data_IF_060107935054
#
_entry.id   IF_060107935054
#
_cell.length_a   1.000
_cell.length_b   1.000
_cell.length_c   1.000
_cell.angle_alpha   90.00
_cell.angle_beta   90.00
_cell.angle_gamma   90.00
#
_symmetry.space_group_name_H-M   'P 1'
#
loop_
_entity.id
_entity.type
_entity.pdbx_description
1 polymer ?
#
# COMPACT_ATOMS: atom_id res chain seq x y z
N UNK A 1 15.77 15.99 16.66
CA UNK A 1 14.87 16.75 16.20
C UNK A 1 14.22 15.44 14.24
N UNK A 2 15.05 14.21 14.17
CA UNK A 2 14.63 13.65 13.37
C UNK A 2 13.15 13.06 13.95
N UNK A 3 13.18 12.33 15.16
CA UNK A 3 11.95 11.80 15.65
C UNK A 3 10.56 12.86 15.62
N UNK A 4 10.55 13.93 15.35
CA UNK A 4 9.36 14.77 14.56
C UNK A 4 9.23 14.55 13.27
N UNK A 5 9.96 14.89 12.59
CA UNK A 5 9.86 14.47 11.17
C UNK A 5 9.08 13.63 10.51
N UNK A 6 9.64 12.09 11.45
CA UNK A 6 9.48 10.34 10.79
C UNK A 6 7.80 11.03 11.81
N UNK A 7 7.38 11.03 12.55
CA UNK A 7 6.52 10.92 13.11
C UNK A 7 5.16 11.98 12.28
N UNK A 8 5.55 12.92 11.23
CA UNK A 8 4.69 13.95 10.74
C UNK A 8 4.91 12.89 9.43
N UNK A 9 5.67 12.24 9.36
CA UNK A 9 5.10 11.57 7.78
C UNK A 9 4.39 10.40 7.96
N UNK A 10 4.46 9.55 9.26
CA UNK A 10 3.66 8.55 9.72
C UNK A 10 1.97 9.24 9.94
N UNK A 11 2.28 10.00 10.03
CA UNK A 11 0.26 11.02 10.11
C UNK A 11 -0.91 11.72 9.07
N UNK A 12 0.43 11.48 8.13
CA UNK A 12 -0.12 11.93 6.68
C UNK A 12 -0.90 10.53 5.76
N UNK A 13 -0.74 9.68 6.00
CA UNK A 13 -1.04 8.25 5.51
C UNK A 13 -2.08 7.75 5.85
N UNK A 14 -3.05 8.13 6.95
CA UNK A 14 -4.47 7.83 7.53
C UNK A 14 -5.95 8.50 6.74
N UNK A 15 -6.03 7.92 6.04
CA UNK A 15 -6.90 8.59 5.19
C UNK A 15 -8.72 8.84 6.49
N UNK A 16 -9.03 9.85 6.40
CA UNK A 16 -10.06 10.06 7.36
C UNK A 16 -11.05 9.77 7.21
N UNK A 17 -11.14 8.10 7.79
CA UNK A 17 -12.92 7.63 8.17
C UNK A 17 -13.57 8.02 9.50
N UNK A 18 -14.11 9.74 9.46
CA UNK A 18 -14.74 10.10 10.61
C UNK A 18 -15.73 11.02 9.78
N UNK A 19 -17.33 10.37 9.17
CA UNK A 19 -18.16 11.05 8.64
C UNK A 19 -19.41 10.36 9.16
N UNK A 20 -19.77 10.10 10.70
CA UNK A 20 -21.05 9.34 10.68
C UNK A 20 -22.05 10.67 10.67
N UNK A 21 -23.18 9.93 10.06
CA UNK A 21 -24.75 10.89 10.44
C UNK A 21 -25.32 11.54 9.09
N UNK A 22 -25.91 11.10 8.07
CA UNK A 22 -27.10 11.23 7.47
C UNK A 22 -28.33 10.04 7.60
N UNK A 23 -29.04 9.68 8.23
CA UNK A 23 -30.24 8.71 7.86
C UNK A 23 -30.66 8.47 7.02
N UNK A 24 -30.48 7.66 5.75
CA UNK A 24 -31.94 7.22 4.60
C UNK A 24 -31.79 5.71 4.98
N UNK A 25 -32.96 5.19 4.63
CA UNK A 25 -33.57 3.47 4.75
C UNK A 25 -32.53 2.83 3.91
N UNK A 26 -32.51 1.63 4.15
CA UNK A 26 -31.00 0.93 3.39
C UNK A 26 -29.75 1.58 2.83
N UNK A 27 -28.26 1.19 2.68
CA UNK A 27 -27.81 1.35 2.92
C UNK A 27 -27.82 1.34 1.11
N UNK A 28 -28.28 2.28 0.79
CA UNK A 28 -28.03 2.90 -1.20
C UNK A 28 -26.07 2.79 -1.01
N UNK A 29 -25.67 1.83 -0.99
CA UNK A 29 -24.31 1.82 -1.40
C UNK A 29 -24.31 2.91 -3.07
N UNK A 30 -23.63 4.31 -2.94
CA UNK A 30 -23.30 4.90 -4.06
C UNK A 30 -23.35 3.96 -5.22
N UNK A 31 -24.04 4.03 -6.37
CA UNK A 31 -23.72 3.30 -7.65
C UNK A 31 -22.15 3.05 -8.41
N UNK A 32 -21.44 2.09 -8.08
CA UNK A 32 -19.83 2.44 -7.83
C UNK A 32 -19.66 2.36 -9.55
N UNK A 33 -20.34 1.85 -10.04
CA UNK A 33 -20.07 1.94 -11.52
C UNK A 33 -20.72 3.29 -12.30
N UNK A 34 -21.88 3.85 -12.31
CA UNK A 34 -22.09 5.11 -12.66
C UNK A 34 -22.46 4.38 -14.21
N UNK A 35 -22.35 5.65 -15.26
CA UNK A 35 -22.48 5.17 -16.39
C UNK A 35 -21.41 4.75 -17.31
N UNK A 36 -21.11 3.47 -16.81
CA UNK A 36 -19.59 2.90 -17.53
C UNK A 36 -20.08 1.45 -17.78
N UNK A 37 -20.42 1.03 -19.21
CA UNK A 37 -20.79 -0.18 -19.58
C UNK A 37 -19.74 -1.10 -19.13
N UNK A 38 -20.43 -2.27 -18.05
CA UNK A 38 -20.27 -3.76 -17.85
C UNK A 38 -20.14 -4.63 -20.11
N UNK A 39 -18.93 -4.64 -19.44
CA UNK A 39 -18.20 -5.24 -20.95
C UNK A 39 -17.79 -6.98 -20.71
N UNK A 40 -17.46 -7.21 -19.71
CA UNK A 40 -17.40 -8.87 -19.45
C UNK A 40 -17.84 -9.25 -17.36
N UNK A 41 -17.36 -10.29 -17.66
CA UNK A 41 -17.73 -11.44 -16.42
C UNK A 41 -16.65 -10.86 -15.17
N UNK A 42 -15.45 -10.12 -15.23
CA UNK A 42 -14.21 -10.20 -14.40
C UNK A 42 -13.99 -11.70 -14.02
N UNK A 43 -13.03 -10.52 -13.20
CA UNK A 43 -12.41 -11.88 -11.96
C UNK A 43 -12.95 -12.83 -11.01
N UNK A 44 -14.09 -12.17 -10.38
CA UNK A 44 -14.51 -12.41 -9.90
C UNK A 44 -16.06 -12.45 -9.90
N UNK A 45 -16.43 -12.44 -10.61
CA UNK A 45 -17.90 -12.50 -10.98
C UNK A 45 -18.79 -11.24 -11.11
N UNK A 46 -17.80 -10.09 -10.44
CA UNK A 46 -18.24 -8.74 -10.14
C UNK A 46 -17.61 -8.09 -11.09
N UNK A 47 -18.65 -6.62 -11.30
CA UNK A 47 -18.53 -5.40 -12.29
C UNK A 47 -17.42 -4.91 -12.14
N UNK A 48 -16.01 -4.98 -11.53
CA UNK A 48 -15.01 -4.47 -11.32
C UNK A 48 -14.18 -4.07 -12.19
N UNK A 49 -13.16 -2.99 -11.88
CA UNK A 49 -12.37 -3.02 -12.68
C UNK A 49 -10.85 -2.80 -11.85
N UNK A 50 -9.77 -3.56 -12.44
CA UNK A 50 -8.60 -3.66 -12.25
C UNK A 50 -7.37 -4.25 -13.59
N UNK A 51 -6.55 -3.41 -13.17
CA UNK A 51 -5.10 -3.72 -13.97
C UNK A 51 -4.61 -4.96 -13.69
N UNK A 52 -4.66 -6.40 -14.64
CA UNK A 52 -4.22 -7.33 -13.75
C UNK A 52 -3.64 -8.36 -15.22
N UNK A 53 -2.68 -8.71 -15.40
CA UNK A 53 -1.58 -9.55 -16.71
C UNK A 53 -2.86 -10.24 -16.71
N UNK A 54 -3.19 -11.45 -16.00
CA UNK A 54 -4.06 -12.74 -15.61
C UNK A 54 -5.53 -12.30 -16.06
N UNK A 55 -6.17 -11.40 -15.67
CA UNK A 55 -7.13 -10.35 -16.41
C UNK A 55 -7.04 -8.98 -17.37
N UNK A 56 -6.59 -9.38 -18.54
CA UNK A 56 -6.45 -8.02 -19.43
C UNK A 56 -7.73 -7.59 -19.93
N UNK A 57 -8.61 -8.02 -19.86
CA UNK A 57 -9.64 -7.79 -20.03
C UNK A 57 -11.15 -7.26 -18.73
N UNK A 58 -10.51 -6.16 -18.02
CA UNK A 58 -12.13 -6.04 -16.84
C UNK A 58 -13.01 -6.14 -17.25
N UNK A 59 -13.56 -5.88 -16.21
CA UNK A 59 -15.32 -6.45 -15.97
C UNK A 59 -16.84 -4.76 -16.73
N UNK A 60 -15.80 -3.90 -16.55
CA UNK A 60 -16.16 -2.75 -16.72
C UNK A 60 -14.90 -1.82 -17.26
N UNK A 61 -15.57 -0.47 -17.96
CA UNK A 61 -14.26 0.20 -18.58
C UNK A 61 -13.72 0.91 -17.60
N UNK A 62 -12.31 1.57 -17.85
CA UNK A 62 -12.16 2.99 -16.32
C UNK A 62 -12.82 4.18 -16.64
N UNK A 63 -13.34 4.96 -17.53
CA UNK A 63 -13.94 6.12 -18.01
C UNK A 63 -15.26 5.44 -17.62
N UNK A 64 -16.46 6.67 -18.02
CA UNK A 64 -17.91 7.06 -17.95
C UNK A 64 -17.86 7.50 -19.19
N UNK A 65 -18.87 6.84 -19.84
CA UNK A 65 -19.00 7.27 -21.24
C UNK A 65 -19.44 8.35 -21.61
N UNK A 66 -18.58 9.07 -22.23
CA UNK A 66 -19.12 10.27 -22.73
C UNK A 66 -18.95 10.58 -24.37
N UNK A 67 -19.91 11.71 -24.84
CA UNK A 67 -20.21 11.30 -26.68
C UNK A 67 -18.64 10.96 -26.84
N UNK A 68 -17.46 11.43 -26.78
CA UNK A 68 -16.28 11.25 -27.43
C UNK A 68 -16.13 9.72 -27.53
N UNK A 69 -16.39 9.04 -26.43
CA UNK A 69 -15.80 7.81 -26.09
C UNK A 69 -17.09 7.40 -26.83
N UNK A 70 -18.17 7.29 -27.09
CA UNK A 70 -19.23 6.49 -28.45
C UNK A 70 -18.73 6.60 -29.54
N UNK A 71 -17.75 7.26 -29.88
CA UNK A 71 -17.38 7.42 -31.47
C UNK A 71 -17.05 6.09 -31.89
N UNK A 72 -16.60 5.12 -30.69
CA UNK A 72 -15.66 3.98 -30.82
C UNK A 72 -17.04 2.96 -31.86
N UNK A 73 -18.02 3.34 -31.61
CA UNK A 73 -19.39 2.10 -32.48
C UNK A 73 -18.90 2.41 -33.79
N UNK A 74 -18.44 3.83 -34.45
CA UNK A 74 -17.90 3.93 -36.04
C UNK A 74 -17.19 3.07 -36.38
N UNK A 75 -16.55 3.62 -37.66
CA UNK A 75 -15.66 2.86 -38.83
C UNK A 75 -14.27 3.39 -38.04
N UNK A 76 -13.51 2.50 -37.58
CA UNK A 76 -11.81 2.59 -36.81
C UNK A 76 -10.94 3.24 -37.78
N UNK A 77 -11.51 3.06 -39.23
CA UNK A 77 -10.14 3.92 -40.58
C UNK A 77 -10.30 5.35 -40.15
N UNK A 78 -11.33 5.77 -39.92
CA UNK A 78 -11.77 6.89 -40.03
C UNK A 78 -10.89 7.84 -38.29
N UNK A 79 -10.33 7.11 -37.56
CA UNK A 79 -10.14 7.86 -35.87
C UNK A 79 -8.75 7.77 -36.39
N UNK A 80 -8.68 9.10 -35.82
CA UNK A 80 -6.88 9.64 -35.91
C UNK A 80 -6.36 8.61 -34.90
N UNK A 81 -4.78 8.86 -34.48
CA UNK A 81 -4.30 7.99 -33.66
C UNK A 81 -4.54 8.65 -32.78
N UNK A 82 -4.58 9.67 -32.24
CA UNK A 82 -5.04 10.49 -30.89
C UNK A 82 -6.69 10.16 -30.44
N UNK A 83 -7.11 10.11 -31.39
CA UNK A 83 -8.66 9.44 -30.55
C UNK A 83 -8.53 8.29 -30.55
N UNK A 84 -7.62 7.44 -30.74
CA UNK A 84 -7.44 5.63 -30.20
C UNK A 84 -6.74 5.62 -29.19
N UNK A 85 -5.85 6.53 -28.75
CA UNK A 85 -5.15 6.66 -28.05
C UNK A 85 -6.14 7.18 -26.42
N UNK A 86 -6.67 8.11 -26.77
CA UNK A 86 -8.05 8.62 -26.14
C UNK A 86 -8.89 7.45 -25.82
N UNK A 87 -9.49 6.53 -26.59
CA UNK A 87 -10.36 5.85 -26.50
C UNK A 87 -9.69 4.46 -25.58
N UNK A 88 -8.41 4.21 -25.61
CA UNK A 88 -7.61 3.39 -24.85
C UNK A 88 -7.80 3.49 -23.47
N UNK A 89 -7.56 4.76 -23.09
CA UNK A 89 -7.22 5.75 -21.38
C UNK A 89 -8.52 5.53 -21.32
N UNK A 90 -9.48 5.64 -22.07
CA UNK A 90 -11.16 5.61 -21.55
C UNK A 90 -11.37 4.44 -20.84
N UNK A 91 -10.70 3.21 -22.22
CA UNK A 91 -11.17 1.71 -21.24
C UNK A 91 -10.15 1.23 -20.28
N UNK A 92 -8.94 1.82 -20.27
CA UNK A 92 -7.90 1.17 -19.76
C UNK A 92 -7.21 2.57 -18.52
N UNK A 93 -6.73 2.00 -17.52
CA UNK A 93 -6.41 3.06 -16.69
C UNK A 93 -4.92 3.55 -16.87
N UNK A 94 -4.40 1.75 -16.83
CA UNK A 94 -2.64 1.53 -17.06
C UNK A 94 -2.63 1.13 -18.23
N UNK A 95 -1.47 1.35 -19.49
CA UNK A 95 -1.01 0.49 -20.14
C UNK A 95 -0.24 -1.11 -19.35
N UNK A 96 -0.02 -2.24 -19.85
CA UNK A 96 0.64 -3.06 -19.82
C UNK A 96 2.44 -3.12 -19.12
N UNK A 97 2.76 -2.34 -19.74
CA UNK A 97 4.43 -1.27 -19.13
C UNK A 97 4.36 -0.30 -18.28
N UNK A 98 3.05 -0.20 -17.87
CA UNK A 98 2.94 1.61 -16.85
C UNK A 98 2.91 0.50 -15.49
N UNK A 99 1.64 -0.64 -15.79
CA UNK A 99 1.88 -1.41 -14.00
C UNK A 99 2.37 -2.45 -13.94
N UNK A 100 3.36 -2.56 -15.08
CA UNK A 100 4.45 -3.74 -14.78
C UNK A 100 5.76 -3.03 -14.44
N UNK A 101 5.81 -1.85 -14.56
CA UNK A 101 7.35 -0.84 -14.10
C UNK A 101 7.50 -1.39 -13.17
N UNK A 102 8.46 -1.45 -12.69
CA UNK A 102 9.51 -1.57 -11.14
C UNK A 102 9.11 -0.10 -10.62
N UNK A 103 8.93 -0.12 -9.50
CA UNK A 103 8.60 1.00 -8.61
C UNK A 103 10.07 1.15 -7.52
N UNK A 104 10.87 -0.01 -7.82
CA UNK A 104 12.25 0.26 -6.55
C UNK A 104 11.89 0.25 -5.53
N UNK A 105 11.13 -0.35 -4.85
CA UNK A 105 10.44 -0.26 -3.28
C UNK A 105 11.49 -1.07 -2.53
N UNK A 106 11.80 -1.96 -3.43
CA UNK A 106 13.60 -2.80 -2.76
C UNK A 106 14.26 -1.92 -2.29
N UNK A 107 14.85 -1.09 -2.48
CA UNK A 107 15.70 0.06 -2.30
C UNK A 107 15.09 0.70 -0.47
N UNK A 108 14.02 0.70 -1.00
CA UNK A 108 13.52 1.38 0.75
C UNK A 108 12.92 0.22 1.65
N UNK A 109 12.55 -0.92 1.08
CA UNK A 109 13.04 -1.98 2.06
C UNK A 109 14.42 -2.77 2.60
N UNK A 110 15.39 -2.38 1.82
CA UNK A 110 16.78 -2.32 2.21
C UNK A 110 16.79 -1.19 3.26
N UNK A 111 16.96 -0.16 3.00
CA UNK A 111 17.04 0.81 3.73
C UNK A 111 16.36 0.74 5.33
N UNK A 112 14.97 0.48 5.52
CA UNK A 112 14.44 -0.25 6.73
C UNK A 112 15.50 -0.95 7.70
N UNK A 113 15.45 -2.17 6.15
CA UNK A 113 16.16 -3.50 7.17
C UNK A 113 17.45 -3.01 7.89
N UNK A 114 18.43 -2.05 7.34
CA UNK A 114 19.43 -1.42 7.53
C UNK A 114 19.75 0.06 8.83
N UNK A 115 18.71 0.39 9.25
CA UNK A 115 18.00 1.42 10.00
C UNK A 115 18.99 0.71 11.54
N UNK A 116 19.13 1.53 12.20
CA UNK A 116 19.72 0.89 13.75
C UNK A 116 18.73 0.68 14.95
N UNK A 117 18.70 0.02 15.54
CA UNK A 117 18.16 -0.34 16.62
C UNK A 117 18.09 0.46 17.55
N UNK A 118 16.70 0.80 18.36
CA UNK A 118 16.77 1.79 19.31
C UNK A 118 17.98 1.72 20.99
N UNK A 119 17.99 2.86 21.44
CA UNK A 119 19.50 2.96 22.81
C UNK A 119 18.69 1.73 23.58
N UNK A 120 20.16 1.07 23.99
CA UNK A 120 19.83 0.50 25.09
C UNK A 120 19.48 0.59 26.55
N UNK A 121 18.39 -0.50 26.95
CA UNK A 121 18.07 -0.32 28.44
C UNK A 121 19.69 0.79 29.71
N UNK A 122 18.54 1.34 30.19
CA UNK A 122 19.20 1.69 31.31
C UNK A 122 20.50 0.87 32.17
N UNK A 123 19.72 -0.36 32.04
CA UNK A 123 20.42 -1.38 32.80
C UNK A 123 21.58 -1.69 31.76
N UNK A 124 22.33 -1.11 30.92
CA UNK A 124 23.22 -1.80 29.99
C UNK A 124 24.75 -0.38 30.72
N UNK A 125 24.18 0.11 31.10
CA UNK A 125 24.78 1.34 32.05
C UNK A 125 26.05 0.76 32.55
N UNK A 126 27.32 1.02 32.59
CA UNK A 126 28.46 0.57 33.23
C UNK A 126 28.35 0.15 34.98
N UNK A 127 28.08 1.14 35.33
CA UNK A 127 27.36 0.93 36.64
C UNK A 127 26.81 0.31 37.08
N UNK A 128 25.31 0.35 36.40
CA UNK A 128 24.24 -0.39 36.50
C UNK A 128 24.83 -2.19 36.54
N UNK A 129 25.64 -2.31 35.65
CA UNK A 129 26.26 -3.52 35.13
C UNK A 129 27.23 -3.99 35.76
N UNK A 130 27.91 -3.30 36.43
CA UNK A 130 29.27 -3.34 37.71
C UNK A 130 27.95 -4.11 39.16
N UNK A 131 27.38 -3.00 39.50
CA UNK A 131 26.36 -3.22 40.71
C UNK A 131 25.43 -4.91 40.37
N UNK A 132 25.21 -5.12 39.45
CA UNK A 132 24.46 -6.03 38.98
C UNK A 132 25.55 -7.51 38.83
N UNK A 133 26.76 -6.95 38.37
CA UNK A 133 27.73 -8.30 38.45
C UNK A 133 28.05 -8.44 40.20
N UNK A 134 28.22 -7.79 40.96
CA UNK A 134 28.95 -7.21 42.73
C UNK A 134 27.58 -8.08 43.22
N UNK A 135 26.05 -7.80 43.01
CA UNK A 135 24.86 -8.80 43.19
C UNK A 135 25.01 -10.46 42.73
N UNK A 136 25.57 -10.82 41.92
CA UNK A 136 25.63 -12.09 41.35
C UNK A 136 26.85 -12.76 42.16
N UNK A 137 28.08 -12.21 42.17
CA UNK A 137 28.84 -12.71 42.92
C UNK A 137 28.85 -12.58 44.44
N UNK A 138 27.85 -12.03 44.93
CA UNK A 138 27.57 -11.93 46.25
C UNK A 138 26.60 -13.31 46.95
N UNK A 139 25.93 -13.37 45.76
CA UNK A 139 24.16 -14.75 45.81
C UNK A 139 25.36 -15.98 45.28
N UNK A 140 26.19 -15.76 44.92
CA UNK A 140 26.56 -17.44 44.37
C UNK A 140 26.18 -17.79 43.01
N UNK A 141 25.78 -17.03 42.36
CA UNK A 141 25.43 -17.79 41.09
C UNK A 141 25.69 -18.42 39.79
N UNK A 142 25.51 -19.76 39.86
CA UNK A 142 26.16 -20.67 38.96
C UNK A 142 27.99 -20.74 39.78
N UNK A 143 27.78 -21.72 40.55
CA UNK A 143 29.32 -21.57 41.47
C UNK A 143 30.51 -22.53 41.29
N UNK A 144 29.94 -23.06 40.10
CA UNK A 144 30.33 -24.36 40.04
C UNK A 144 31.39 -24.38 38.41
N UNK A 145 30.79 -23.62 37.51
CA UNK A 145 31.60 -23.80 35.93
C UNK A 145 30.97 -22.33 35.63
N UNK A 146 30.27 -21.73 36.09
CA UNK A 146 30.00 -20.26 35.96
C UNK A 146 30.71 -18.97 36.40
N UNK A 147 29.76 -17.76 36.48
CA UNK A 147 30.26 -16.73 36.58
C UNK A 147 30.83 -15.97 38.47
N UNK A 148 30.31 -17.13 39.50
CA UNK A 148 30.95 -16.74 40.87
C UNK A 148 32.03 -17.75 41.28
N UNK A 149 32.27 -19.01 40.11
CA UNK A 149 33.72 -20.03 40.06
C UNK A 149 34.70 -18.83 39.06
N UNK A 150 34.62 -18.05 39.17
CA UNK A 150 35.62 -17.08 37.99
C UNK A 150 36.09 -15.87 38.58
#
# INVERSE_FOLDING_TARGET
MANKVLMLYMRQSTPMYLNIRKLSAFPTFPNKIGNRDIVGHGYNGEASYLDRVDCPMPAIRFKANTPDILKEKGDWKKLSIEEKKALYRASYCQTFSEFLAPTGEWKGAIGMTLIAYPPMPESFNEENRLAQLKRMKLLEINPVTGISSK
#
